data_IF_291735472808
#
_entry.id   IF_291735472808
#
_cell.length_a   1.000
_cell.length_b   1.000
_cell.length_c   1.000
_cell.angle_alpha   90.00
_cell.angle_beta   90.00
_cell.angle_gamma   90.00
#
_symmetry.space_group_name_H-M   'P 1'
#
loop_
_entity.id
_entity.type
_entity.pdbx_description
1 polymer ?
#
# COMPACT_ATOMS: atom_id res chain seq x y z
N UNK A 1 13.43 28.24 7.51
CA UNK A 1 13.51 27.26 8.07
C UNK A 1 13.15 25.78 7.08
N UNK A 2 12.17 26.07 6.21
CA UNK A 2 12.01 24.58 5.17
C UNK A 2 13.30 24.61 4.77
N UNK A 3 14.22 25.38 4.34
CA UNK A 3 14.96 25.28 3.36
C UNK A 3 16.21 24.25 3.87
N UNK A 4 15.90 24.67 5.64
CA UNK A 4 17.12 23.52 5.95
C UNK A 4 16.94 22.83 6.81
N UNK A 5 15.49 22.57 6.66
CA UNK A 5 15.03 21.09 7.32
C UNK A 5 15.21 20.30 5.61
N UNK A 6 14.78 20.69 4.81
CA UNK A 6 15.28 20.12 3.57
C UNK A 6 16.91 19.74 2.73
N UNK A 7 17.11 20.74 3.23
CA UNK A 7 18.53 20.50 3.45
C UNK A 7 19.10 18.99 4.31
N UNK A 8 18.93 19.27 5.31
CA UNK A 8 18.84 18.14 6.49
C UNK A 8 18.57 16.75 6.22
N UNK A 9 17.38 16.32 5.36
CA UNK A 9 16.68 15.82 4.88
C UNK A 9 17.55 15.15 3.46
N UNK A 10 17.90 15.82 2.74
CA UNK A 10 18.41 15.11 1.45
C UNK A 10 20.09 15.17 2.52
N UNK A 11 20.91 15.60 3.10
CA UNK A 11 22.21 15.09 3.63
C UNK A 11 21.97 13.67 4.41
N UNK A 12 20.94 13.66 5.35
CA UNK A 12 20.38 12.31 5.53
C UNK A 12 20.65 11.30 4.69
N UNK A 13 19.72 11.03 3.39
CA UNK A 13 19.49 10.69 2.48
C UNK A 13 20.77 10.41 2.09
N UNK A 14 21.79 11.51 2.14
CA UNK A 14 23.21 11.26 0.86
C UNK A 14 24.02 10.54 1.97
N UNK A 15 23.72 10.61 3.00
CA UNK A 15 24.76 9.83 4.20
C UNK A 15 24.11 8.45 4.44
N UNK A 16 22.95 7.85 4.10
CA UNK A 16 22.41 6.67 3.71
C UNK A 16 22.87 5.63 2.77
N UNK A 17 23.02 6.74 1.49
CA UNK A 17 23.78 6.12 0.26
C UNK A 17 25.74 5.90 0.44
N UNK A 18 26.14 7.13 1.13
CA UNK A 18 27.36 6.60 0.92
C UNK A 18 28.33 5.43 1.84
N UNK A 19 27.03 5.08 2.56
CA UNK A 19 27.18 4.10 3.88
C UNK A 19 27.56 2.75 3.26
N UNK A 20 27.45 2.37 2.20
CA UNK A 20 27.82 1.11 2.05
C UNK A 20 28.94 0.20 2.06
N UNK A 21 29.15 -0.58 3.45
CA UNK A 21 30.02 -1.59 3.74
C UNK A 21 28.99 -2.33 4.39
N UNK A 22 27.75 -2.69 4.49
CA UNK A 22 27.09 -3.45 5.02
C UNK A 22 26.80 -4.98 4.71
N UNK A 23 27.89 -5.33 3.81
CA UNK A 23 28.07 -6.48 3.10
C UNK A 23 27.95 -7.75 4.44
N UNK A 24 28.10 -7.89 5.29
CA UNK A 24 28.56 -8.83 6.59
C UNK A 24 27.24 -8.68 6.79
N UNK A 25 25.84 -7.99 6.89
CA UNK A 25 24.45 -7.98 8.40
C UNK A 25 22.94 -8.52 7.49
N UNK A 26 23.41 -8.91 6.89
CA UNK A 26 22.09 -9.03 6.00
C UNK A 26 21.01 -8.42 5.86
N UNK A 27 21.14 -7.33 6.11
CA UNK A 27 20.06 -6.31 6.51
C UNK A 27 20.38 -5.51 5.29
N UNK A 28 18.99 -5.08 4.32
CA UNK A 28 19.49 -4.49 2.75
C UNK A 28 18.18 -3.48 2.99
N UNK A 29 18.22 -2.23 2.38
CA UNK A 29 17.96 -1.12 2.31
C UNK A 29 17.23 -0.58 0.57
N UNK A 30 16.18 -1.02 0.60
CA UNK A 30 15.37 -0.45 -0.57
C UNK A 30 14.42 0.25 -0.97
N UNK A 31 14.13 0.60 -2.18
CA UNK A 31 13.08 1.49 -2.96
C UNK A 31 12.18 0.45 -3.85
N UNK A 32 10.66 0.42 -3.50
CA UNK A 32 9.42 0.04 -3.98
C UNK A 32 8.88 0.74 -4.63
N UNK A 33 8.21 0.51 -5.85
CA UNK A 33 7.37 0.60 -6.70
C UNK A 33 6.00 0.44 -7.53
N UNK A 34 5.03 0.81 -8.19
CA UNK A 34 4.41 -0.46 -8.84
C UNK A 34 2.88 0.61 -8.61
N UNK A 35 1.83 -0.30 -9.38
CA UNK A 35 0.26 0.47 -9.35
C UNK A 35 -0.41 -0.65 -8.60
N UNK A 36 -1.58 -0.16 -8.17
CA UNK A 36 -2.46 -0.79 -7.18
C UNK A 36 -4.15 -0.62 -8.09
N UNK A 37 -4.50 -1.27 -8.00
CA UNK A 37 -6.40 -1.38 -7.86
C UNK A 37 -7.16 -1.70 -6.83
N UNK A 38 -7.40 -0.42 -6.29
CA UNK A 38 -8.22 -0.52 -5.02
C UNK A 38 -9.55 -1.05 -5.29
N UNK A 39 -10.54 -1.40 -4.79
CA UNK A 39 -11.47 -1.47 -3.98
C UNK A 39 -12.16 -1.91 -3.23
N UNK A 40 -13.36 -1.14 -2.64
CA UNK A 40 -14.35 -1.22 -1.48
C UNK A 40 -14.80 -2.59 -1.51
N UNK A 41 -14.60 -3.14 0.01
CA UNK A 41 -14.87 -4.69 0.49
C UNK A 41 -15.79 -4.67 1.13
N UNK A 42 -17.24 -5.60 1.62
CA UNK A 42 -17.24 -5.89 2.76
C UNK A 42 -18.56 -6.10 2.24
N UNK A 43 -19.27 -6.47 4.17
CA UNK A 43 -20.89 -7.04 3.69
C UNK A 43 -21.66 -6.39 3.21
N UNK A 44 -21.86 -4.83 3.70
CA UNK A 44 -22.82 -4.21 3.45
C UNK A 44 -22.75 -3.78 1.83
N UNK A 45 -22.11 -4.03 1.34
CA UNK A 45 -21.79 -3.69 -0.18
C UNK A 45 -21.55 -4.77 -1.26
N UNK A 46 -22.35 -6.13 -0.96
CA UNK A 46 -22.11 -7.20 -1.82
C UNK A 46 -22.86 -6.70 -2.72
N UNK A 47 -24.51 -6.27 -2.59
CA UNK A 47 -25.70 -5.88 -3.29
C UNK A 47 -24.96 -5.25 -4.68
N UNK A 48 -23.80 -4.80 -4.47
CA UNK A 48 -23.83 -2.98 -5.18
C UNK A 48 -22.10 -3.62 -6.14
N UNK A 49 -21.85 -5.10 -5.99
CA UNK A 49 -20.73 -5.20 -6.25
C UNK A 49 -20.60 -5.15 -8.08
N UNK A 50 -21.90 -5.48 -8.79
CA UNK A 50 -21.93 -4.84 -10.50
C UNK A 50 -21.41 -3.08 -10.53
N UNK A 51 -21.71 -2.11 -9.86
CA UNK A 51 -21.39 -1.20 -9.77
C UNK A 51 -20.37 -0.49 -8.84
N UNK A 52 -19.64 -1.46 -8.35
CA UNK A 52 -18.27 -0.94 -7.72
C UNK A 52 -17.36 -1.41 -8.69
N UNK A 53 -16.45 -0.34 -9.04
CA UNK A 53 -15.11 -0.87 -9.70
C UNK A 53 -14.17 -0.74 -9.26
N UNK A 54 -12.80 -0.86 -9.30
CA UNK A 54 -11.83 -0.92 -8.88
C UNK A 54 -10.95 0.13 -9.56
N UNK A 55 -10.44 1.46 -8.15
CA UNK A 55 -9.56 2.38 -8.64
C UNK A 55 -8.05 2.03 -9.03
N UNK A 56 -8.19 2.15 -10.58
CA UNK A 56 -6.31 2.36 -10.45
C UNK A 56 -5.73 3.30 -9.52
N UNK A 57 -4.47 3.20 -9.13
CA UNK A 57 -3.78 4.06 -8.51
C UNK A 57 -1.94 3.60 -8.67
N UNK A 58 -1.22 3.84 -7.91
CA UNK A 58 -0.16 4.32 -7.49
C UNK A 58 -0.12 3.52 -6.16
N UNK A 59 1.54 2.95 -5.58
CA UNK A 59 2.09 2.52 -4.53
C UNK A 59 3.69 2.60 -4.49
N UNK A 60 4.22 3.53 -3.76
CA UNK A 60 5.82 3.61 -3.83
C UNK A 60 6.23 3.90 -2.68
N UNK A 61 7.47 3.36 -1.89
CA UNK A 61 8.04 3.46 -1.03
C UNK A 61 9.50 2.93 -0.52
N UNK A 62 9.64 2.85 0.15
CA UNK A 62 11.08 2.53 1.07
C UNK A 62 10.76 0.97 1.97
N UNK A 63 11.44 0.18 2.09
CA UNK A 63 11.49 -1.01 2.49
C UNK A 63 13.30 -1.14 3.27
N UNK A 64 13.10 -1.80 4.24
CA UNK A 64 13.96 -2.71 5.14
C UNK A 64 13.67 -4.50 4.48
N UNK A 65 14.62 -4.96 4.44
CA UNK A 65 14.73 -6.56 4.50
C UNK A 65 16.21 -7.28 4.97
N UNK A 66 15.49 -7.63 6.64
CA UNK A 66 16.27 -8.14 7.56
C UNK A 66 16.24 -9.60 7.00
N UNK A 67 17.59 -10.29 6.42
CA UNK A 67 17.53 -11.27 5.81
C UNK A 67 17.95 -12.18 7.02
N UNK A 68 17.35 -13.16 7.04
CA UNK A 68 17.69 -14.41 8.46
C UNK A 68 18.12 -15.95 7.50
N UNK A 69 19.46 -15.80 7.23
CA UNK A 69 19.51 -17.19 6.54
C UNK A 69 18.94 -16.81 5.12
N UNK A 70 19.23 -17.42 3.99
CA UNK A 70 18.97 -17.76 3.25
C UNK A 70 17.24 -17.78 2.35
N UNK A 71 16.67 -17.81 3.74
CA UNK A 71 14.93 -18.21 3.97
C UNK A 71 13.99 -17.41 3.99
N UNK A 72 14.60 -16.48 5.58
CA UNK A 72 13.93 -16.37 5.99
C UNK A 72 13.91 -14.66 6.11
N UNK A 73 13.00 -13.75 5.85
CA UNK A 73 13.49 -12.30 5.91
C UNK A 73 12.20 -11.50 6.55
N UNK A 74 12.46 -10.73 7.60
CA UNK A 74 11.61 -9.82 7.79
C UNK A 74 11.52 -8.66 7.32
N UNK A 75 10.56 -7.65 7.07
CA UNK A 75 10.52 -6.85 6.12
C UNK A 75 9.32 -5.72 6.26
N UNK A 76 9.84 -4.95 6.69
CA UNK A 76 8.96 -3.52 7.15
C UNK A 76 9.20 -2.55 5.87
N UNK A 77 7.63 -2.03 5.64
CA UNK A 77 8.03 -0.94 4.98
C UNK A 77 7.10 0.32 4.72
N UNK A 78 7.89 1.73 4.30
CA UNK A 78 7.11 2.70 4.66
C UNK A 78 6.82 3.14 2.97
N UNK A 79 5.18 2.24 2.68
CA UNK A 79 4.45 3.02 1.83
C UNK A 79 3.46 4.08 1.23
N UNK A 80 3.77 4.76 0.67
CA UNK A 80 2.29 5.79 -0.34
C UNK A 80 1.88 4.71 -0.56
N UNK A 81 0.29 5.12 -0.51
CA UNK A 81 -0.70 3.93 -1.49
C UNK A 81 -2.07 4.62 -1.51
N UNK A 82 -2.58 4.76 -2.68
CA UNK A 82 -3.64 5.35 -3.40
C UNK A 82 -4.98 3.94 -3.15
N UNK A 83 -6.26 4.60 -1.83
CA UNK A 83 -6.91 3.30 -1.65
C UNK A 83 -8.69 3.85 -2.37
N UNK A 84 -9.63 3.23 -2.37
CA UNK A 84 -10.54 3.67 -2.25
C UNK A 84 -11.37 2.88 -3.74
N UNK A 85 -11.96 3.67 -3.97
CA UNK A 85 -13.16 3.12 -5.00
C UNK A 85 -13.94 3.70 -6.10
N UNK A 86 -14.60 3.54 -7.81
CA UNK A 86 -15.26 4.05 -8.05
C UNK A 86 -16.51 3.03 -8.22
N UNK A 87 -17.66 4.10 -7.76
CA UNK A 87 -19.07 3.78 -7.97
C UNK A 87 -19.64 3.87 -10.20
N UNK A 88 -19.81 3.25 -10.40
CA UNK A 88 -20.67 3.89 -11.57
C UNK A 88 -22.26 3.33 -11.45
N UNK A 89 -23.16 4.50 -12.11
CA UNK A 89 -24.48 4.05 -11.57
C UNK A 89 -24.65 2.96 -12.62
N UNK A 90 -26.05 1.99 -12.24
CA UNK A 90 -26.29 0.93 -13.75
C UNK A 90 -26.56 1.60 -14.80
N UNK A 91 -27.01 2.75 -14.99
CA UNK A 91 -27.48 3.31 -16.50
C UNK A 91 -26.20 3.86 -17.45
N UNK A 92 -25.12 3.94 -16.46
CA UNK A 92 -23.85 4.58 -16.84
C UNK A 92 -23.60 5.81 -16.79
N UNK A 93 -24.80 6.71 -16.61
CA UNK A 93 -24.79 8.38 -17.44
C UNK A 93 -23.99 9.02 -16.11
N UNK A 94 -23.45 8.54 -14.77
CA UNK A 94 -22.68 8.77 -13.59
C UNK A 94 -21.38 8.26 -12.93
N UNK A 95 -20.24 8.92 -13.04
CA UNK A 95 -19.51 8.06 -12.09
C UNK A 95 -19.17 8.85 -10.85
N UNK A 96 -18.96 7.64 -9.89
CA UNK A 96 -18.54 8.32 -8.69
C UNK A 96 -17.00 8.12 -8.28
N UNK A 97 -16.36 9.01 -7.79
CA UNK A 97 -14.79 8.32 -7.53
C UNK A 97 -14.53 8.79 -6.02
N UNK A 98 -14.78 8.03 -4.68
CA UNK A 98 -14.38 8.13 -3.48
C UNK A 98 -12.91 7.62 -3.22
N UNK A 99 -11.65 8.39 -3.15
CA UNK A 99 -10.85 7.63 -2.84
C UNK A 99 -9.60 8.33 -1.56
N UNK A 100 -8.66 7.85 -1.02
CA UNK A 100 -7.75 8.54 -0.53
C UNK A 100 -6.41 8.17 -0.15
N UNK A 101 -5.37 8.85 -0.14
CA UNK A 101 -4.07 8.53 -0.36
C UNK A 101 -3.73 8.45 1.46
N UNK A 102 -2.41 7.28 1.68
CA UNK A 102 -2.42 6.69 2.64
C UNK A 102 -0.76 6.99 2.58
N UNK A 103 -0.26 6.74 3.90
CA UNK A 103 0.96 6.51 3.87
C UNK A 103 0.45 4.53 5.06
N UNK A 104 1.10 3.99 4.30
CA UNK A 104 0.97 2.29 4.97
C UNK A 104 2.20 1.80 5.08
N UNK A 105 2.20 1.18 6.53
CA UNK A 105 3.42 0.66 7.43
C UNK A 105 3.43 -0.62 7.54
N UNK A 106 3.03 -1.69 6.04
CA UNK A 106 3.63 -3.09 6.65
C UNK A 106 4.60 -3.71 6.89
N UNK A 107 4.48 -4.91 7.78
CA UNK A 107 5.61 -5.82 8.47
C UNK A 107 5.56 -7.33 8.32
N UNK A 108 6.22 -7.37 6.66
CA UNK A 108 5.96 -8.57 6.04
C UNK A 108 7.09 -9.85 7.37
N UNK A 109 6.76 -10.71 7.15
CA UNK A 109 7.42 -12.54 7.12
C UNK A 109 7.52 -12.51 5.31
N UNK A 110 8.63 -12.65 4.83
CA UNK A 110 8.76 -13.46 3.66
C UNK A 110 9.39 -14.58 3.80
N UNK A 111 9.30 -15.88 2.86
CA UNK A 111 9.82 -17.11 2.65
C UNK A 111 10.10 -16.95 1.16
N UNK A 112 11.79 -17.23 0.99
CA UNK A 112 12.02 -17.15 -0.40
C UNK A 112 12.16 -18.84 -0.13
N UNK A 113 12.33 -19.82 -1.44
CA UNK A 113 12.51 -20.56 -1.85
C UNK A 113 14.32 -20.72 -2.70
N UNK A 114 15.17 -20.88 -1.95
CA UNK A 114 16.59 -20.87 -2.52
C UNK A 114 17.18 -21.26 -3.44
N UNK A 115 16.68 -21.02 -4.49
CA UNK A 115 17.11 -21.33 -6.03
C UNK A 115 18.40 -20.11 -7.15
N UNK A 116 19.02 -20.83 -7.65
CA UNK A 116 19.98 -20.52 -7.94
C UNK A 116 19.19 -19.13 -9.50
N UNK A 117 20.15 -17.84 -9.26
CA UNK A 117 19.51 -16.78 -9.73
C UNK A 117 18.32 -16.21 -9.42
N UNK A 118 17.06 -16.82 -9.74
CA UNK A 118 15.93 -16.34 -9.45
C UNK A 118 15.25 -17.00 -7.97
N UNK A 119 14.56 -15.98 -7.18
CA UNK A 119 14.46 -16.90 -5.56
C UNK A 119 12.86 -16.45 -5.69
N UNK A 120 11.76 -17.36 -5.92
CA UNK A 120 10.22 -17.32 -5.51
C UNK A 120 10.28 -16.90 -4.09
N UNK A 121 9.26 -16.30 -3.65
CA UNK A 121 9.05 -16.17 -2.73
C UNK A 121 7.47 -15.88 -2.24
N UNK A 122 6.66 -16.46 -0.85
CA UNK A 122 6.14 -16.05 -0.54
C UNK A 122 5.91 -14.88 1.03
N UNK A 123 5.42 -14.22 1.01
CA UNK A 123 5.27 -13.35 2.02
C UNK A 123 3.72 -13.29 2.76
N UNK A 124 3.54 -12.63 3.81
CA UNK A 124 2.39 -12.15 4.69
C UNK A 124 3.07 -11.37 6.35
N UNK A 125 1.71 -10.42 6.36
CA UNK A 125 1.97 -9.60 7.79
C UNK A 125 0.70 -8.67 7.95
N UNK A 126 1.16 -7.99 9.22
CA UNK A 126 -0.20 -6.94 9.79
C UNK A 126 0.37 -5.64 8.71
N UNK A 127 -0.49 -5.05 8.27
CA UNK A 127 -0.25 -3.44 8.55
C UNK A 127 -1.32 -2.38 8.87
N UNK A 128 -0.66 -0.91 9.03
CA UNK A 128 -1.42 0.23 9.32
C UNK A 128 -1.24 1.31 8.33
N UNK A 129 -2.34 1.79 8.27
CA UNK A 129 -2.36 2.85 6.80
C UNK A 129 -2.95 4.21 7.73
N UNK A 130 -2.41 5.27 7.25
CA UNK A 130 -2.85 6.46 7.69
C UNK A 130 -3.26 7.32 6.61
N UNK A 131 -4.44 7.43 6.51
CA UNK A 131 -4.88 8.82 5.41
C UNK A 131 -4.21 9.99 5.43
N UNK A 132 -3.83 10.34 4.17
CA UNK A 132 -3.21 11.65 4.31
C UNK A 132 -4.35 12.40 3.68
N UNK A 133 -5.16 12.19 2.72
CA UNK A 133 -5.93 13.15 2.37
C UNK A 133 -7.57 12.36 1.65
N UNK A 134 -8.36 12.85 1.53
CA UNK A 134 -9.33 12.03 0.48
C UNK A 134 -9.63 13.10 -0.18
N UNK A 135 -10.51 12.50 -1.27
CA UNK A 135 -11.10 13.01 -2.79
C UNK A 135 -12.29 12.51 -2.86
N UNK A 136 -13.65 12.87 -3.17
CA UNK A 136 -14.70 12.70 -3.70
C UNK A 136 -14.88 13.13 -5.46
N UNK A 137 -15.14 12.38 -6.55
CA UNK A 137 -15.63 12.84 -7.65
C UNK A 137 -16.40 12.85 -8.52
N UNK A 138 -17.35 13.01 -9.00
CA UNK A 138 -17.96 13.22 -9.51
C UNK A 138 -18.35 13.76 -11.11
N UNK A 139 -18.04 12.85 -11.57
CA UNK A 139 -17.91 13.20 -13.35
C UNK A 139 -16.74 12.94 -13.68
N UNK A 140 -15.90 13.37 -13.00
CA UNK A 140 -14.30 13.40 -13.24
C UNK A 140 -14.25 15.14 -12.43
N UNK A 141 -15.17 15.48 -11.77
CA UNK A 141 -14.71 16.93 -11.21
C UNK A 141 -14.98 16.62 -9.70
N UNK A 142 -13.87 17.47 -8.98
CA UNK A 142 -13.65 17.45 -7.66
C UNK A 142 -14.62 18.00 -6.72
N UNK A 143 -15.50 17.73 -6.03
CA UNK A 143 -16.46 17.75 -5.37
C UNK A 143 -16.00 17.88 -4.11
N UNK A 144 -16.00 19.50 -3.18
CA UNK A 144 -15.32 19.41 -2.01
C UNK A 144 -16.33 18.81 -0.87
N UNK A 145 -15.45 18.48 0.41
CA UNK A 145 -16.17 17.51 0.92
C UNK A 145 -16.28 18.25 2.55
N UNK A 146 -17.18 18.75 2.87
CA UNK A 146 -17.62 19.14 4.15
C UNK A 146 -17.51 18.80 5.62
N UNK A 147 -17.34 17.18 5.42
CA UNK A 147 -16.55 16.07 6.66
C UNK A 147 -16.23 15.32 6.07
N UNK A 148 -14.96 14.64 6.85
CA UNK A 148 -14.48 13.35 6.59
C UNK A 148 -15.16 12.00 5.94
N UNK A 149 -15.61 11.79 5.19
CA UNK A 149 -15.45 10.25 4.57
C UNK A 149 -15.02 8.88 4.93
N UNK A 150 -13.64 9.29 5.18
CA UNK A 150 -13.41 8.22 5.45
C UNK A 150 -12.46 8.63 6.58
N UNK A 151 -12.42 7.13 7.60
CA UNK A 151 -11.45 6.95 8.39
C UNK A 151 -9.84 7.38 8.31
N UNK A 152 -9.36 7.81 9.22
CA UNK A 152 -8.27 8.45 9.50
C UNK A 152 -7.26 7.09 9.51
N UNK A 153 -7.47 6.42 10.07
CA UNK A 153 -6.48 4.82 10.07
C UNK A 153 -7.45 3.85 8.93
N UNK A 154 -6.66 3.02 8.79
CA UNK A 154 -7.02 1.56 8.41
C UNK A 154 -5.84 0.26 8.49
N UNK A 155 -6.61 -0.11 9.30
CA UNK A 155 -5.75 -1.57 9.47
C UNK A 155 -6.11 -2.87 8.71
N UNK A 156 -4.56 -3.72 8.23
CA UNK A 156 -5.07 -4.31 7.78
C UNK A 156 -4.31 -5.74 7.89
N UNK A 157 -4.23 -6.85 6.74
CA UNK A 157 -3.42 -8.05 6.66
C UNK A 157 -2.63 -7.61 4.97
N UNK A 158 -1.69 -8.20 4.78
CA UNK A 158 -1.26 -8.01 3.15
C UNK A 158 -0.77 -9.69 2.83
N UNK A 159 -0.99 -9.94 2.02
CA UNK A 159 -0.30 -11.50 1.74
C UNK A 159 0.32 -11.49 0.19
N UNK A 160 1.01 -12.21 -0.44
CA UNK A 160 1.06 -12.03 -1.59
C UNK A 160 2.90 -12.47 -2.05
N UNK A 161 3.28 -12.86 -3.13
CA UNK A 161 4.00 -13.89 -4.09
C UNK A 161 5.23 -12.98 -4.58
N UNK A 162 6.30 -13.65 -5.17
CA UNK A 162 7.17 -12.99 -6.17
C UNK A 162 8.64 -13.09 -6.11
N UNK A 163 9.41 -12.56 -7.13
CA UNK A 163 10.19 -13.06 -7.76
C UNK A 163 11.72 -12.26 -6.87
N UNK A 164 12.80 -12.76 -6.77
CA UNK A 164 13.68 -11.88 -6.03
C UNK A 164 14.35 -12.60 -7.09
N UNK A 165 15.35 -11.31 -7.98
CA UNK A 165 16.86 -11.46 -8.74
C UNK A 165 17.55 -11.08 -7.93
N UNK A 166 18.74 -12.54 -7.57
CA UNK A 166 19.70 -12.18 -6.69
C UNK A 166 19.40 -11.46 -5.23
N UNK A 167 19.95 -10.37 -5.07
CA UNK A 167 20.00 -9.64 -3.75
C UNK A 167 19.19 -7.99 -4.12
N UNK A 168 19.38 -7.34 -5.48
CA UNK A 168 18.67 -6.15 -6.18
C UNK A 168 17.47 -6.38 -6.20
N UNK A 169 17.01 -6.92 -6.98
CA UNK A 169 15.84 -6.88 -7.71
C UNK A 169 14.69 -7.58 -7.20
N UNK A 170 13.62 -7.11 -7.03
CA UNK A 170 12.62 -8.21 -6.92
C UNK A 170 10.97 -7.71 -7.51
N UNK A 171 10.41 -8.49 -7.67
CA UNK A 171 8.97 -8.04 -8.26
C UNK A 171 8.11 -9.10 -7.59
N UNK A 172 6.85 -8.33 -7.21
CA UNK A 172 5.58 -8.94 -6.37
C UNK A 172 4.28 -8.80 -6.94
N UNK A 173 3.47 -9.45 -6.85
CA UNK A 173 1.86 -9.17 -6.52
C UNK A 173 1.58 -9.58 -5.13
N UNK A 174 0.61 -8.47 -4.56
CA UNK A 174 0.48 -8.42 -3.30
C UNK A 174 -1.09 -7.85 -3.14
N UNK A 175 -1.93 -8.73 -2.19
CA UNK A 175 -3.47 -8.26 -2.01
C UNK A 175 -3.35 -7.53 -0.53
N UNK A 176 -3.45 -6.11 0.12
CA UNK A 176 -3.80 -5.71 1.45
C UNK A 176 -5.31 -6.05 1.45
N UNK A 177 -5.81 -6.77 2.42
CA UNK A 177 -7.23 -6.95 2.88
C UNK A 177 -7.07 -6.33 4.03
N UNK A 178 -8.36 -4.98 4.25
CA UNK A 178 -8.62 -4.44 5.23
C UNK A 178 -9.47 -4.97 5.88
N UNK A 179 -9.05 -4.89 7.64
CA UNK A 179 -9.80 -5.61 8.53
C UNK A 179 -10.51 -4.50 9.45
N UNK A 180 -10.40 -2.95 9.01
CA UNK A 180 -10.77 -2.43 10.31
C UNK A 180 -12.25 -1.72 8.83
N UNK A 181 -13.41 -1.53 9.55
CA UNK A 181 -14.04 -0.62 8.64
C UNK A 181 -13.84 1.10 7.95
N UNK A 182 -13.60 1.16 7.10
CA UNK A 182 -13.59 2.21 6.23
C UNK A 182 -13.90 3.69 6.03
N UNK A 183 -15.27 3.66 6.56
CA UNK A 183 -16.16 4.84 6.20
C UNK A 183 -16.75 5.19 7.95
N UNK A 184 -17.08 6.21 7.97
CA UNK A 184 -17.14 6.56 9.30
C UNK A 184 -18.39 6.46 9.56
N UNK A 185 -18.87 6.46 10.84
CA UNK A 185 -20.03 6.01 11.35
C UNK A 185 -21.28 6.88 11.25
N UNK A 186 -22.68 6.87 10.19
CA UNK A 186 -23.73 7.24 9.70
C UNK A 186 -24.07 7.93 11.38
N UNK A 187 -25.17 8.05 11.15
CA UNK A 187 -26.19 8.36 12.50
C UNK A 187 -26.59 6.93 13.43
N UNK A 188 -26.62 7.22 14.57
CA UNK A 188 -26.63 6.59 15.79
C UNK A 188 -25.38 5.65 16.20
N UNK A 189 -24.11 5.73 15.16
CA UNK A 189 -22.85 5.19 15.38
C UNK A 189 -22.88 3.58 14.80
N UNK A 190 -23.67 3.54 13.94
CA UNK A 190 -23.79 2.18 13.10
C UNK A 190 -22.63 2.56 11.79
N UNK A 191 -21.45 1.79 12.22
CA UNK A 191 -20.54 1.92 11.28
C UNK A 191 -20.59 1.10 10.03
N UNK A 192 -20.73 1.31 8.67
CA UNK A 192 -21.70 -0.17 7.60
C UNK A 192 -19.91 -0.58 7.24
N UNK A 193 -20.29 -2.30 7.32
CA UNK A 193 -18.82 -2.82 7.26
C UNK A 193 -18.41 -2.38 5.75
N UNK A 194 -17.83 -1.68 5.47
CA UNK A 194 -17.05 -1.39 4.18
C UNK A 194 -15.26 -1.09 5.05
N UNK A 195 -14.71 -1.89 4.06
CA UNK A 195 -13.28 -2.17 3.89
C UNK A 195 -12.64 -2.08 2.84
N UNK A 196 -11.48 -1.23 2.71
CA UNK A 196 -10.46 -1.50 1.58
C UNK A 196 -10.14 -2.99 1.14
N UNK A 197 -9.87 -3.61 0.05
CA UNK A 197 -9.30 -4.13 -0.44
C UNK A 197 -8.37 -3.84 -1.77
N UNK A 198 -7.00 -4.30 -2.06
CA UNK A 198 -6.35 -3.60 -2.83
C UNK A 198 -5.26 -4.61 -3.33
N UNK A 199 -5.25 -4.45 -4.93
CA UNK A 199 -4.32 -5.56 -5.19
C UNK A 199 -3.15 -4.65 -5.88
N UNK A 200 -2.06 -4.97 -5.68
CA UNK A 200 -1.05 -4.03 -6.40
C UNK A 200 0.23 -5.20 -7.07
N UNK A 201 0.61 -4.99 -7.91
CA UNK A 201 1.68 -4.79 -9.06
C UNK A 201 3.04 -4.27 -8.64
N UNK A 202 4.00 -4.47 -8.36
CA UNK A 202 5.35 -3.87 -7.80
C UNK A 202 6.39 -4.33 -8.09
N UNK A 203 7.72 -2.93 -8.36
CA UNK A 203 8.94 -3.70 -8.66
C UNK A 203 9.86 -2.86 -7.35
N UNK A 204 10.73 -3.82 -6.52
CA UNK A 204 11.61 -3.12 -5.64
C UNK A 204 13.42 -3.18 -6.22
N UNK A 205 13.93 -2.40 -5.47
CA UNK A 205 15.08 -2.70 -5.66
C UNK A 205 15.91 -2.04 -4.15
N UNK A 206 16.60 -3.39 -3.45
CA UNK A 206 17.32 -3.35 -2.51
C UNK A 206 19.13 -2.71 -3.18
N UNK A 207 19.83 -2.03 -1.96
CA UNK A 207 20.56 -1.51 -2.23
C UNK A 207 21.68 -2.12 -0.68
#
# INVERSE_FOLDING_TARGET
MKKLFTSVLIAMFLCLVAGQSAAQAGIQFGIRGGGNAAKLTGADIQDLEGTIKNKVGLVAGIFLAINIGKIVTIQPEVLYTMKGSQINDPLGEYTGKLYGDYVEIPLLLKIRIPTPGIQPAIFAGPSVGFKLREKFQLNGEDVPLEENVLENNDYGAIFGAGLDFGRHFMIDVRYSLGLKKVLTAIDEGIQPDVKNGVWSATIGIAF
#
